data_IF_865755143111
#
_entry.id   IF_865755143111
#
_cell.length_a   1.000
_cell.length_b   1.000
_cell.length_c   1.000
_cell.angle_alpha   90.00
_cell.angle_beta   90.00
_cell.angle_gamma   90.00
#
_symmetry.space_group_name_H-M   'P 1'
#
loop_
_entity.id
_entity.type
_entity.pdbx_description
1 polymer ?
#
# COMPACT_ATOMS: atom_id res chain seq x y z
N UNK A 1 -22.38 -1.34 -9.33
CA UNK A 1 -22.05 -1.38 -10.69
C UNK A 1 -22.54 -2.02 -12.10
N UNK A 2 -22.46 -1.40 -13.07
CA UNK A 2 -23.07 -1.68 -14.31
C UNK A 2 -22.17 -1.51 -15.92
N UNK A 3 -22.43 -2.43 -16.37
CA UNK A 3 -21.51 -1.80 -18.23
C UNK A 3 -21.95 -0.69 -18.61
N UNK A 4 -22.68 -0.22 -18.65
CA UNK A 4 -23.89 0.85 -18.77
C UNK A 4 -23.64 2.11 -18.38
N UNK A 5 -23.79 2.05 -17.18
CA UNK A 5 -22.93 3.26 -16.59
C UNK A 5 -21.43 3.41 -16.77
N UNK A 6 -20.71 2.22 -17.22
CA UNK A 6 -19.83 2.59 -17.03
C UNK A 6 -18.96 3.23 -18.61
N UNK A 7 -20.09 3.12 -19.44
CA UNK A 7 -19.64 3.42 -20.84
C UNK A 7 -19.89 5.04 -21.42
N UNK A 8 -20.16 5.40 -20.06
CA UNK A 8 -20.84 7.18 -20.24
C UNK A 8 -19.46 7.94 -19.93
N UNK A 9 -17.80 6.72 -19.34
CA UNK A 9 -16.75 7.98 -18.82
C UNK A 9 -16.68 7.46 -20.44
N UNK A 10 -16.04 9.15 -20.60
CA UNK A 10 -14.71 9.23 -21.59
C UNK A 10 -13.35 8.18 -22.22
N UNK A 11 -12.82 7.63 -20.57
CA UNK A 11 -12.07 7.30 -21.13
C UNK A 11 -12.10 5.76 -21.72
N UNK A 12 -13.42 5.04 -21.53
CA UNK A 12 -13.86 4.25 -22.52
C UNK A 12 -14.33 4.33 -24.31
N UNK A 13 -14.29 5.67 -24.59
CA UNK A 13 -14.66 5.69 -26.06
C UNK A 13 -14.89 5.16 -27.23
N UNK A 14 -13.28 4.35 -27.07
CA UNK A 14 -12.64 3.90 -28.06
C UNK A 14 -12.62 2.38 -27.38
N UNK A 15 -13.33 2.18 -26.37
CA UNK A 15 -13.43 0.80 -26.28
C UNK A 15 -14.81 -0.06 -26.04
N UNK A 16 -14.66 -1.60 -26.25
CA UNK A 16 -15.77 -2.02 -26.50
C UNK A 16 -15.92 -3.01 -24.84
N UNK A 17 -16.60 -2.44 -23.83
CA UNK A 17 -16.98 -3.07 -22.69
C UNK A 17 -17.99 -4.62 -23.06
N UNK A 18 -17.32 -5.78 -22.49
CA UNK A 18 -17.43 -6.97 -22.44
C UNK A 18 -18.23 -7.67 -21.47
N UNK A 19 -17.36 -7.49 -19.97
CA UNK A 19 -17.71 -8.53 -19.16
C UNK A 19 -16.96 -7.28 -17.77
N UNK A 20 -18.06 -7.88 -16.81
CA UNK A 20 -18.08 -7.05 -15.54
C UNK A 20 -17.90 -7.90 -14.34
N UNK A 21 -16.53 -8.15 -14.00
CA UNK A 21 -16.68 -9.47 -12.83
C UNK A 21 -16.35 -8.42 -11.35
N UNK A 22 -17.29 -9.27 -10.11
CA UNK A 22 -16.94 -8.71 -9.04
C UNK A 22 -15.67 -9.78 -8.69
N UNK A 23 -14.67 -9.41 -7.97
CA UNK A 23 -13.54 -10.01 -7.63
C UNK A 23 -14.10 -10.43 -6.07
N UNK A 24 -13.23 -11.47 -5.99
CA UNK A 24 -13.82 -12.04 -4.47
C UNK A 24 -12.95 -11.73 -3.47
N UNK A 25 -11.76 -11.64 -3.38
CA UNK A 25 -10.79 -10.92 -2.60
C UNK A 25 -10.77 -8.94 -2.59
N UNK A 26 -11.31 -8.90 -2.17
CA UNK A 26 -11.85 -7.43 -2.46
C UNK A 26 -11.05 -6.56 -1.49
N UNK A 27 -10.08 -6.92 -0.57
CA UNK A 27 -9.35 -6.03 0.55
C UNK A 27 -10.98 -5.89 1.67
N UNK A 28 -10.51 -4.77 2.49
CA UNK A 28 -11.82 -4.66 3.91
C UNK A 28 -12.74 -3.41 2.80
N UNK A 29 -12.12 -2.51 2.61
CA UNK A 29 -12.76 -1.39 2.29
C UNK A 29 -13.63 -0.61 1.02
N UNK A 30 -12.99 -1.62 -0.03
CA UNK A 30 -13.34 -1.46 -1.18
C UNK A 30 -14.38 -2.18 -2.09
N UNK A 31 -14.78 -2.33 -3.27
CA UNK A 31 -16.10 -3.25 -4.21
C UNK A 31 -14.55 -2.99 -5.13
N UNK A 32 -14.33 -4.21 -5.51
CA UNK A 32 -13.61 -4.53 -6.35
C UNK A 32 -13.97 -4.94 -7.77
N UNK A 33 -13.91 -4.47 -9.22
CA UNK A 33 -14.66 -4.93 -9.90
C UNK A 33 -13.17 -5.39 -11.36
N UNK A 34 -13.43 -6.20 -11.91
CA UNK A 34 -12.40 -6.10 -13.20
C UNK A 34 -13.31 -6.50 -14.50
N UNK A 35 -13.12 -5.30 -14.74
CA UNK A 35 -14.22 -4.72 -16.64
C UNK A 35 -13.24 -4.69 -17.36
N UNK A 36 -13.43 -5.78 -18.58
CA UNK A 36 -12.89 -6.11 -19.28
C UNK A 36 -13.45 -5.71 -20.81
N UNK A 37 -12.66 -5.20 -21.52
CA UNK A 37 -12.66 -4.49 -22.78
C UNK A 37 -12.40 -5.60 -24.02
N UNK A 38 -12.54 -5.44 -25.31
CA UNK A 38 -11.86 -6.36 -26.47
C UNK A 38 -10.83 -5.97 -26.55
N UNK A 39 -9.83 -4.97 -25.89
CA UNK A 39 -8.14 -4.03 -25.86
C UNK A 39 -7.69 -5.22 -24.93
N UNK A 40 -7.97 -4.64 -23.33
CA UNK A 40 -7.65 -4.96 -22.74
C UNK A 40 -8.74 -4.78 -20.56
N UNK A 41 -8.26 -5.00 -20.01
CA UNK A 41 -8.88 -5.03 -18.72
C UNK A 41 -8.53 -4.11 -17.99
N UNK A 42 -9.53 -3.62 -16.68
CA UNK A 42 -9.71 -2.48 -15.73
C UNK A 42 -9.73 -3.01 -14.43
N UNK A 43 -9.28 -2.21 -13.59
CA UNK A 43 -9.86 -1.76 -12.23
C UNK A 43 -11.22 -0.94 -12.19
N UNK A 44 -12.02 -1.41 -11.72
CA UNK A 44 -13.11 -0.56 -11.57
C UNK A 44 -13.22 -0.57 -9.53
N UNK A 45 -12.73 0.37 -9.05
CA UNK A 45 -12.80 -0.11 -7.50
C UNK A 45 -13.82 1.44 -6.78
N UNK A 46 -14.91 0.97 -6.57
CA UNK A 46 -16.06 1.07 -5.72
C UNK A 46 -15.57 1.57 -4.06
N UNK A 47 -15.74 2.81 -3.81
CA UNK A 47 -14.97 3.30 -2.52
C UNK A 47 -16.03 3.00 -1.57
N UNK A 48 -16.16 2.07 -0.27
CA UNK A 48 -16.35 1.96 1.03
C UNK A 48 -16.98 3.78 1.11
N UNK A 49 -17.50 4.06 2.66
CA UNK A 49 -17.92 4.76 2.89
C UNK A 49 -17.09 5.68 3.98
N UNK A 50 -15.51 4.64 4.05
CA UNK A 50 -14.66 5.98 4.49
C UNK A 50 -14.25 7.22 4.51
N UNK A 51 -13.75 8.11 5.33
CA UNK A 51 -13.65 9.35 4.81
C UNK A 51 -11.70 9.67 4.47
N UNK A 52 -11.60 8.37 3.06
CA UNK A 52 -10.26 8.78 2.89
C UNK A 52 -9.73 9.81 1.97
N UNK A 53 -8.99 10.81 1.61
CA UNK A 53 -8.68 11.76 0.88
C UNK A 53 -8.06 10.86 -0.60
N UNK A 54 -9.08 10.96 -1.07
CA UNK A 54 -8.82 9.85 -2.85
C UNK A 54 -7.95 10.95 -3.47
N UNK A 55 -8.07 11.99 -3.72
CA UNK A 55 -7.70 12.81 -4.40
C UNK A 55 -5.71 13.19 -4.25
N UNK A 56 -5.20 12.68 -2.89
CA UNK A 56 -4.19 12.55 -2.85
C UNK A 56 -3.80 11.04 -2.91
N UNK A 57 -4.53 9.91 -2.58
CA UNK A 57 -4.15 8.65 -3.26
C UNK A 57 -4.12 8.65 -5.17
N UNK A 58 -4.94 9.35 -6.02
CA UNK A 58 -5.22 9.22 -7.43
C UNK A 58 -3.67 10.12 -7.55
N UNK A 59 -2.89 11.00 -7.02
CA UNK A 59 -1.70 11.83 -7.89
C UNK A 59 -0.92 10.86 -7.29
N UNK A 60 -0.66 10.55 -5.89
CA UNK A 60 0.11 9.72 -6.07
C UNK A 60 0.36 8.13 -6.90
N UNK A 61 -0.91 7.46 -7.27
CA UNK A 61 -1.05 6.27 -7.95
C UNK A 61 -0.07 7.10 -9.52
N UNK A 62 -0.43 8.27 -10.01
CA UNK A 62 -0.05 8.64 -10.78
C UNK A 62 1.34 8.81 -11.18
N UNK A 63 1.41 9.30 -10.15
CA UNK A 63 3.16 9.33 -9.47
C UNK A 63 4.19 8.37 -9.84
N UNK A 64 3.54 7.30 -9.05
CA UNK A 64 3.97 5.65 -9.03
C UNK A 64 4.26 5.07 -10.09
N UNK A 65 2.91 5.18 -11.16
CA UNK A 65 2.67 4.91 -12.54
C UNK A 65 3.77 5.30 -13.41
N UNK A 66 4.08 6.94 -13.27
CA UNK A 66 5.31 6.98 -14.10
C UNK A 66 6.71 6.71 -13.59
N UNK A 67 6.51 6.00 -12.41
CA UNK A 67 8.05 5.33 -12.04
C UNK A 67 7.92 3.50 -12.46
N UNK A 68 6.62 3.19 -13.02
CA UNK A 68 6.79 1.61 -13.42
C UNK A 68 6.03 1.20 -12.64
N UNK A 69 5.93 1.58 -11.37
CA UNK A 69 5.50 0.46 -10.17
C UNK A 69 3.97 0.35 -9.39
N UNK A 70 3.35 1.22 -10.33
CA UNK A 70 1.51 1.34 -10.07
C UNK A 70 1.13 0.80 -11.45
N UNK A 71 -0.24 0.34 -11.23
CA UNK A 71 -0.98 0.24 -12.10
C UNK A 71 -1.43 1.94 -12.51
N UNK A 72 -2.00 1.81 -14.16
CA UNK A 72 -2.17 2.97 -14.60
C UNK A 72 -3.41 3.93 -14.32
N UNK A 73 -3.57 4.98 -13.44
CA UNK A 73 -5.05 5.22 -13.19
C UNK A 73 -5.25 6.34 -13.91
N UNK A 74 -6.60 5.67 -14.40
CA UNK A 74 -7.52 6.91 -15.38
C UNK A 74 -8.11 7.63 -14.92
N UNK A 75 -9.63 7.22 -14.10
CA UNK A 75 -9.93 8.20 -13.43
C UNK A 75 -10.46 8.27 -11.88
N UNK A 76 -10.70 9.14 -11.37
CA UNK A 76 -11.37 9.11 -10.01
C UNK A 76 -12.62 10.02 -10.35
N UNK A 77 -13.60 9.25 -10.01
CA UNK A 77 -14.96 10.06 -10.19
C UNK A 77 -15.23 9.94 -8.45
N UNK A 78 -14.94 11.54 -8.23
CA UNK A 78 -15.77 11.68 -7.14
C UNK A 78 -17.43 11.81 -6.42
N UNK A 79 -18.38 11.90 -7.17
CA UNK A 79 -19.55 11.89 -7.49
C UNK A 79 -20.31 10.69 -7.45
N UNK A 80 -19.47 9.62 -7.92
CA UNK A 80 -19.85 7.79 -8.17
C UNK A 80 -18.71 7.52 -7.23
N UNK A 81 -18.25 8.32 -6.32
CA UNK A 81 -17.15 7.13 -5.25
C UNK A 81 -16.29 5.96 -5.79
N UNK A 82 -16.02 6.56 -7.09
CA UNK A 82 -15.10 5.18 -7.54
C UNK A 82 -13.60 6.41 -8.27
N UNK A 83 -12.93 5.03 -8.71
CA UNK A 83 -11.60 5.08 -9.48
C UNK A 83 -11.51 3.83 -10.02
N UNK A 84 -11.43 4.38 -11.67
CA UNK A 84 -10.72 3.31 -12.76
C UNK A 84 -9.51 3.50 -12.72
N UNK A 85 -8.84 2.38 -12.85
CA UNK A 85 -7.23 2.02 -13.31
C UNK A 85 -7.16 0.80 -14.52
N UNK A 86 -6.05 0.88 -15.33
CA UNK A 86 -5.81 -0.24 -15.67
C UNK A 86 -5.72 -1.79 -14.81
N UNK A 87 -5.96 -2.78 -15.30
CA UNK A 87 -5.55 -3.63 -14.54
C UNK A 87 -4.29 -4.42 -14.22
N UNK A 88 -3.85 -4.46 -13.40
CA UNK A 88 -2.78 -4.90 -13.12
C UNK A 88 -2.56 -6.72 -13.23
N UNK A 89 -1.68 -7.22 -13.73
CA UNK A 89 -1.20 -8.35 -13.93
C UNK A 89 -0.32 -8.71 -12.84
N UNK A 90 -0.36 -10.17 -12.51
CA UNK A 90 0.68 -10.71 -11.66
C UNK A 90 0.03 -11.57 -10.46
N UNK A 91 0.89 -11.77 -9.43
CA UNK A 91 0.89 -12.75 -8.79
C UNK A 91 0.93 -12.36 -7.30
N UNK A 92 0.05 -12.47 -6.54
CA UNK A 92 0.33 -12.58 -4.69
C UNK A 92 1.40 -13.58 -4.14
N UNK A 93 2.57 -13.01 -3.45
CA UNK A 93 3.59 -14.44 -3.18
C UNK A 93 3.29 -14.09 -1.51
N UNK A 94 3.63 -15.13 -0.66
CA UNK A 94 3.45 -14.94 0.58
C UNK A 94 4.82 -15.21 1.29
N UNK A 95 5.90 -15.97 0.26
CA UNK A 95 7.36 -15.82 0.60
C UNK A 95 7.84 -15.51 -0.77
N UNK A 96 9.02 -15.37 -0.86
CA UNK A 96 9.90 -14.45 -1.32
C UNK A 96 11.59 -14.87 -1.69
N UNK A 97 11.75 -15.29 -3.09
CA UNK A 97 13.05 -15.91 -3.29
C UNK A 97 13.83 -14.72 -2.98
N UNK A 98 15.10 -15.07 -2.89
CA UNK A 98 15.95 -14.11 -3.03
C UNK A 98 16.27 -12.97 -4.24
N UNK A 99 16.29 -13.13 -5.16
CA UNK A 99 15.92 -12.34 -6.47
C UNK A 99 14.99 -11.45 -6.48
N UNK A 100 13.54 -11.85 -5.89
CA UNK A 100 12.36 -10.97 -5.33
C UNK A 100 12.57 -10.33 -4.78
N UNK A 101 12.93 -10.73 -3.40
CA UNK A 101 13.00 -9.83 -2.36
C UNK A 101 14.45 -8.69 -2.55
N UNK A 102 15.01 -8.96 -3.75
CA UNK A 102 16.15 -7.79 -4.12
C UNK A 102 15.88 -6.86 -5.17
N UNK A 103 14.49 -7.16 -5.85
CA UNK A 103 13.71 -6.59 -6.64
C UNK A 103 12.77 -5.79 -6.05
N UNK A 104 12.44 -6.07 -4.86
CA UNK A 104 11.12 -5.85 -4.14
C UNK A 104 11.75 -4.81 -3.19
N UNK A 105 13.17 -5.05 -2.56
CA UNK A 105 14.05 -3.50 -2.17
C UNK A 105 14.40 -2.41 -3.31
N UNK A 106 14.44 -2.95 -4.56
CA UNK A 106 14.73 -1.68 -5.42
C UNK A 106 13.60 -1.09 -5.51
N UNK A 107 12.16 -1.88 -5.75
CA UNK A 107 10.78 -0.68 -6.51
C UNK A 107 10.76 -0.26 -5.19
N UNK A 108 11.12 -0.53 -4.01
CA UNK A 108 10.29 0.46 -2.42
C UNK A 108 11.57 1.31 -3.02
N UNK A 109 12.74 1.75 -2.90
CA UNK A 109 13.76 2.54 -3.34
C UNK A 109 13.00 3.33 -4.50
N UNK A 110 12.78 3.10 -5.67
CA UNK A 110 11.81 3.86 -6.12
C UNK A 110 10.76 4.75 -5.92
N UNK A 111 9.91 3.76 -4.93
CA UNK A 111 8.68 4.60 -4.55
C UNK A 111 9.27 5.53 -3.40
N UNK A 112 10.28 5.61 -2.57
CA UNK A 112 11.26 6.15 -1.89
C UNK A 112 11.62 7.89 -2.31
N UNK A 113 11.96 7.50 -3.70
CA UNK A 113 12.66 8.65 -4.70
C UNK A 113 11.55 9.59 -5.35
N UNK A 114 10.07 9.15 -4.73
CA UNK A 114 9.01 9.97 -5.52
C UNK A 114 9.13 11.04 -4.67
N UNK A 115 9.09 12.66 -4.87
CA UNK A 115 8.49 13.89 -4.79
C UNK A 115 7.44 14.10 -4.63
N UNK A 116 6.55 13.97 -3.11
CA UNK A 116 5.50 14.46 -3.10
C UNK A 116 5.47 15.48 -1.69
N UNK A 117 4.48 16.63 -1.94
CA UNK A 117 4.51 18.04 -0.70
C UNK A 117 3.36 17.63 0.09
N UNK A 118 3.68 16.87 1.47
CA UNK A 118 2.81 16.64 2.08
C UNK A 118 3.68 16.89 3.28
N UNK A 119 2.74 17.27 4.67
CA UNK A 119 3.39 17.26 6.15
C UNK A 119 3.23 15.96 6.17
N UNK A 120 5.32 15.48 6.80
CA UNK A 120 4.92 14.41 7.73
C UNK A 120 4.11 13.85 8.57
N UNK A 121 3.63 12.79 8.26
CA UNK A 121 2.86 11.74 9.42
C UNK A 121 3.12 11.72 10.92
N UNK A 122 2.30 12.19 11.64
CA UNK A 122 2.51 12.78 13.02
C UNK A 122 1.91 11.16 13.28
N UNK A 123 2.65 10.31 13.28
CA UNK A 123 1.85 8.43 14.04
C UNK A 123 1.60 9.34 15.46
N UNK A 124 2.09 9.92 16.27
CA UNK A 124 1.98 9.45 17.75
C UNK A 124 0.34 10.64 17.93
N UNK A 125 -0.56 11.33 16.75
CA UNK A 125 -1.39 11.65 17.10
C UNK A 125 -2.66 11.20 16.71
N UNK A 126 -2.25 10.25 15.79
CA UNK A 126 -3.19 9.53 15.08
C UNK A 126 -3.72 7.97 16.01
N UNK A 127 -2.84 7.88 16.70
CA UNK A 127 -3.28 6.68 17.66
C UNK A 127 -3.74 7.16 19.13
N UNK A 128 -4.18 8.41 19.32
CA UNK A 128 -4.61 9.09 20.48
C UNK A 128 -5.11 8.53 22.01
N UNK A 129 -6.01 7.17 21.46
CA UNK A 129 -6.65 6.30 22.44
C UNK A 129 -5.64 5.11 22.71
N UNK A 130 -6.34 4.72 24.33
CA UNK A 130 -5.12 4.93 24.68
C UNK A 130 -3.76 4.09 24.53
N UNK A 131 -2.48 4.44 23.25
CA UNK A 131 -1.72 4.18 23.52
C UNK A 131 -1.75 3.28 24.40
N UNK A 132 -1.39 1.63 24.43
CA UNK A 132 -0.10 0.76 25.56
C UNK A 132 1.03 1.51 26.07
N UNK A 133 1.20 1.48 27.17
CA UNK A 133 2.46 3.15 27.78
C UNK A 133 3.01 2.49 26.68
N UNK A 134 3.65 0.87 26.39
CA UNK A 134 4.13 0.38 25.21
C UNK A 134 4.49 1.37 24.24
N UNK A 135 3.27 1.57 23.22
CA UNK A 135 3.28 2.31 22.11
C UNK A 135 3.47 3.66 22.02
N UNK A 136 3.67 4.35 23.15
CA UNK A 136 3.76 6.42 23.43
C UNK A 136 5.11 6.12 23.71
N UNK A 137 5.99 4.64 24.48
CA UNK A 137 7.34 4.97 25.18
C UNK A 137 8.08 4.72 23.77
N UNK A 138 7.91 3.69 22.54
CA UNK A 138 8.11 3.66 21.33
C UNK A 138 8.41 4.67 20.41
N UNK A 139 7.33 5.61 20.41
CA UNK A 139 6.85 6.71 19.54
C UNK A 139 7.99 7.98 20.20
N UNK A 140 8.43 8.16 21.72
CA UNK A 140 9.30 8.97 22.13
C UNK A 140 10.77 8.25 22.18
N UNK A 141 10.75 7.13 22.21
CA UNK A 141 11.97 6.52 21.34
C UNK A 141 12.26 6.95 19.99
N UNK A 142 11.96 6.63 18.86
CA UNK A 142 11.95 6.89 17.36
C UNK A 142 11.60 8.57 17.11
N UNK A 143 11.04 9.59 18.16
CA UNK A 143 11.34 10.91 17.97
C UNK A 143 12.76 11.51 18.49
N UNK A 144 13.28 10.95 19.01
CA UNK A 144 14.85 10.98 19.35
C UNK A 144 15.97 11.00 18.17
N UNK A 145 15.15 9.96 17.10
CA UNK A 145 16.26 8.85 16.18
C UNK A 145 16.09 10.35 14.87
N UNK A 146 17.30 10.35 14.20
CA UNK A 146 16.89 11.14 13.12
C UNK A 146 16.13 10.55 11.76
N UNK A 147 15.24 11.51 11.13
CA UNK A 147 14.05 11.51 10.13
C UNK A 147 14.76 11.13 8.26
N UNK A 148 13.94 10.17 8.84
CA UNK A 148 14.24 9.94 7.20
C UNK A 148 13.13 9.72 6.24
N UNK A 149 12.12 11.12 6.25
CA UNK A 149 11.23 11.51 5.45
C UNK A 149 11.13 10.87 4.38
N UNK A 150 10.46 10.48 3.50
CA UNK A 150 9.91 10.15 2.22
C UNK A 150 8.27 9.53 1.84
N UNK A 151 8.14 9.55 0.84
CA UNK A 151 6.87 9.53 0.62
C UNK A 151 6.88 7.26 0.36
N UNK A 152 6.02 7.03 1.68
CA UNK A 152 5.70 5.49 1.87
C UNK A 152 4.35 5.16 1.46
N UNK A 153 4.35 3.90 1.33
CA UNK A 153 3.13 3.33 1.38
C UNK A 153 2.05 3.00 2.21
N UNK A 154 2.32 2.73 2.93
CA UNK A 154 2.32 2.42 4.92
C UNK A 154 1.34 1.43 4.69
N UNK A 155 1.23 0.33 3.48
CA UNK A 155 0.66 -0.41 3.67
C UNK A 155 0.76 -1.60 3.04
N UNK A 156 2.31 -2.04 2.75
CA UNK A 156 2.90 -3.23 2.13
C UNK A 156 2.44 -4.78 2.49
N UNK A 157 1.60 -5.03 2.64
CA UNK A 157 1.64 -6.68 2.58
C UNK A 157 1.39 -7.38 1.73
N UNK A 158 1.53 -8.58 1.57
CA UNK A 158 1.90 -9.47 0.25
C UNK A 158 0.02 -9.09 -0.81
N UNK A 159 -0.71 -9.33 -0.24
CA UNK A 159 -1.75 -8.92 -0.90
C UNK A 159 -2.00 -7.10 -1.46
N UNK A 160 -1.27 -6.08 -1.25
CA UNK A 160 -0.81 -5.05 -2.14
C UNK A 160 0.05 -5.15 -3.34
N UNK A 161 1.21 -6.44 -3.36
CA UNK A 161 2.30 -6.41 -3.78
C UNK A 161 1.69 -7.58 -5.18
N UNK A 162 1.54 -7.34 -6.36
CA UNK A 162 1.85 -7.75 -7.29
C UNK A 162 2.91 -8.33 -8.07
N UNK A 163 3.65 -9.60 -8.19
CA UNK A 163 4.63 -10.16 -8.82
C UNK A 163 4.47 -10.55 -10.33
N UNK A 164 5.15 -10.18 -11.38
CA UNK A 164 5.19 -10.34 -12.72
C UNK A 164 6.23 -10.69 -13.12
N UNK A 165 6.18 -11.80 -13.89
CA UNK A 165 7.87 -11.67 -14.39
C UNK A 165 9.31 -11.33 -13.39
N UNK A 166 9.07 -10.05 -14.05
CA UNK A 166 10.80 -9.40 -13.14
C UNK A 166 10.35 -7.75 -12.96
N UNK A 167 8.78 -7.62 -12.88
CA UNK A 167 7.89 -6.63 -12.36
C UNK A 167 7.04 -6.43 -11.08
N UNK A 168 7.47 -5.64 -9.92
CA UNK A 168 6.52 -5.58 -8.79
C UNK A 168 5.52 -4.13 -8.75
N UNK A 169 4.64 -4.19 -8.59
CA UNK A 169 3.46 -3.23 -9.00
C UNK A 169 3.03 -3.23 -7.82
N UNK A 170 2.90 -1.91 -7.13
CA UNK A 170 2.46 -1.75 -5.77
C UNK A 170 1.29 -1.12 -6.14
N UNK A 171 0.00 -1.57 -5.16
CA UNK A 171 -1.83 -1.56 -5.52
C UNK A 171 -2.21 -1.30 -4.27
N UNK A 172 -3.29 -0.32 -3.85
CA UNK A 172 -4.16 0.21 -2.78
C UNK A 172 -3.36 1.36 -2.46
N UNK A 173 -3.10 2.55 -2.84
CA UNK A 173 -2.29 3.80 -2.72
C UNK A 173 -2.84 4.37 -1.63
N UNK A 174 -4.05 3.98 -0.92
CA UNK A 174 -5.06 4.62 0.02
C UNK A 174 -4.41 5.26 1.34
N UNK A 175 -3.45 4.17 1.79
CA UNK A 175 -2.70 5.06 3.31
C UNK A 175 -1.32 6.11 3.17
N UNK A 176 -1.17 5.67 1.60
CA UNK A 176 0.31 6.65 0.79
C UNK A 176 0.33 7.71 1.43
N UNK A 177 1.33 8.11 2.25
CA UNK A 177 1.75 9.51 3.01
C UNK A 177 3.34 9.83 2.80
N UNK A 178 3.57 10.69 3.13
CA UNK A 178 5.42 11.36 3.70
C UNK A 178 5.30 10.53 5.40
N UNK A 179 6.15 9.91 5.50
CA UNK A 179 6.63 9.54 6.27
C UNK A 179 7.72 8.82 6.62
N UNK A 180 8.78 8.50 7.62
CA UNK A 180 10.08 7.57 8.03
C UNK A 180 9.93 6.39 6.96
N UNK A 181 11.05 6.28 6.23
CA UNK A 181 11.25 5.30 5.26
C UNK A 181 11.48 4.16 6.10
N UNK A 182 11.73 3.88 7.36
CA UNK A 182 12.03 2.90 8.08
C UNK A 182 10.22 2.16 8.67
N UNK A 183 9.46 2.47 8.16
CA UNK A 183 8.06 2.33 8.66
C UNK A 183 7.43 1.24 7.21
N UNK A 184 8.05 1.45 6.01
CA UNK A 184 7.99 0.73 4.99
C UNK A 184 8.48 -0.69 5.44
N UNK A 185 10.17 -0.20 5.35
CA UNK A 185 10.82 -1.38 5.67
C UNK A 185 10.97 -2.04 6.68
N UNK A 186 10.32 -1.65 7.60
CA UNK A 186 9.80 -2.70 8.36
C UNK A 186 8.46 -3.66 8.29
N UNK A 187 7.54 -2.80 7.43
CA UNK A 187 6.33 -3.70 7.28
C UNK A 187 7.23 -5.06 6.70
N UNK A 188 7.06 -4.71 5.76
CA UNK A 188 7.99 -5.85 4.43
C UNK A 188 8.75 -6.92 5.40
N UNK A 189 9.65 -6.62 6.23
CA UNK A 189 9.82 -7.52 7.53
C UNK A 189 9.31 -7.92 7.80
N UNK A 190 7.84 -7.52 8.74
CA UNK A 190 7.07 -8.23 9.46
C UNK A 190 6.19 -9.02 8.57
N UNK A 191 5.63 -8.54 7.65
CA UNK A 191 4.35 -8.94 6.27
C UNK A 191 5.31 -10.48 5.49
N UNK A 192 6.09 -10.78 5.46
CA UNK A 192 6.97 -11.59 4.85
C UNK A 192 7.81 -12.31 5.88
N UNK A 193 7.51 -12.50 6.78
CA UNK A 193 8.68 -12.90 8.38
C UNK A 193 9.91 -13.14 8.29
N UNK A 194 10.91 -12.29 7.28
CA UNK A 194 12.32 -12.19 7.01
C UNK A 194 12.77 -12.60 7.89
N UNK A 195 13.82 -13.45 7.64
CA UNK A 195 15.02 -14.40 8.04
C UNK A 195 15.74 -13.27 8.73
N UNK A 196 16.66 -13.43 9.58
CA UNK A 196 18.19 -12.16 9.53
C UNK A 196 18.68 -11.88 8.41
N UNK A 197 19.02 -13.26 7.77
CA UNK A 197 19.71 -12.96 6.32
C UNK A 197 19.42 -12.32 5.65
N UNK A 198 18.07 -12.38 5.44
CA UNK A 198 17.05 -11.99 4.32
C UNK A 198 16.88 -10.61 4.28
N UNK A 199 17.14 -9.96 6.03
CA UNK A 199 16.45 -8.42 5.93
C UNK A 199 18.00 -7.76 6.37
N UNK A 200 18.86 -8.66 5.90
CA UNK A 200 20.70 -8.20 5.83
C UNK A 200 20.39 -7.76 4.68
N UNK A 201 20.43 -9.08 3.57
CA UNK A 201 19.95 -8.93 2.01
C UNK A 201 19.18 -7.33 1.36
N UNK A 202 18.04 -7.32 2.01
CA UNK A 202 17.05 -6.60 1.68
C UNK A 202 17.26 -5.14 1.53
N UNK A 203 18.03 -5.21 3.36
CA UNK A 203 18.61 -3.54 3.73
C UNK A 203 19.83 -3.39 3.00
N UNK A 204 20.52 -3.91 2.60
CA UNK A 204 21.71 -3.81 1.61
C UNK A 204 21.52 -3.01 0.36
N UNK A 205 20.35 -3.64 -0.33
CA UNK A 205 20.13 -3.66 -1.59
C UNK A 205 19.11 -2.35 -1.37
N UNK A 206 18.52 -2.23 -0.78
CA UNK A 206 17.61 -0.65 -0.62
C UNK A 206 18.59 0.45 -0.48
N UNK A 207 19.75 0.31 0.65
CA UNK A 207 20.47 1.39 1.56
C UNK A 207 21.64 1.53 0.22
N UNK A 208 22.24 0.55 -0.72
CA UNK A 208 22.98 0.51 -1.90
C UNK A 208 24.35 0.23 -0.27
N UNK A 209 25.56 0.16 -1.29
CA UNK A 209 26.60 0.09 -0.49
C UNK A 209 27.24 1.02 0.03
N UNK A 210 26.92 2.26 0.41
CA UNK A 210 27.36 3.67 0.01
C UNK A 210 26.57 4.59 1.53
N UNK A 211 25.49 3.99 2.11
CA UNK A 211 24.70 3.88 2.57
C UNK A 211 24.55 3.66 4.04
N UNK A 212 24.68 3.86 5.16
CA UNK A 212 24.67 2.47 6.05
C UNK A 212 22.84 2.59 6.74
N UNK A 213 22.48 1.30 7.23
CA UNK A 213 20.92 0.97 7.57
C UNK A 213 21.38 0.76 9.37
N UNK A 214 20.56 1.33 9.79
CA UNK A 214 20.34 1.19 11.20
C UNK A 214 19.16 0.09 11.77
N UNK A 215 19.82 -1.46 11.92
CA UNK A 215 18.90 -2.07 12.92
C UNK A 215 18.15 -1.80 13.60
N UNK A 216 19.08 -0.74 14.88
CA UNK A 216 18.35 -0.92 16.14
C UNK A 216 16.82 0.12 15.54
N UNK A 217 16.80 1.12 14.66
CA UNK A 217 15.36 1.97 13.96
C UNK A 217 15.20 0.85 13.75
N UNK A 218 15.30 0.02 12.52
CA UNK A 218 14.16 -1.14 12.42
C UNK A 218 13.56 -1.72 12.79
N UNK A 219 14.38 -2.06 14.31
CA UNK A 219 13.30 -3.04 14.83
C UNK A 219 12.52 -2.13 16.07
N UNK A 220 12.72 -0.83 16.31
CA UNK A 220 11.96 0.29 16.80
C UNK A 220 10.62 0.37 15.73
N UNK A 221 10.90 0.31 14.38
CA UNK A 221 9.59 0.54 13.31
C UNK A 221 9.04 -1.11 13.14
N UNK A 222 9.60 -1.89 13.67
CA UNK A 222 8.91 -3.37 13.63
C UNK A 222 7.34 -3.08 14.61
N UNK A 223 8.13 -2.97 15.59
CA UNK A 223 7.14 -2.89 17.03
C UNK A 223 6.06 -1.88 16.89
N UNK A 224 6.63 -0.58 16.41
CA UNK A 224 5.41 0.28 16.08
C UNK A 224 4.17 -0.29 14.71
N UNK A 225 5.00 -0.71 13.87
CA UNK A 225 3.90 -1.46 12.75
C UNK A 225 3.11 -2.51 13.46
N UNK A 226 3.36 -3.73 14.40
CA UNK A 226 2.34 -4.30 14.86
C UNK A 226 1.57 -3.52 15.31
N UNK A 227 2.02 -2.77 16.29
CA UNK A 227 0.74 -1.71 17.16
C UNK A 227 -0.08 -1.28 16.48
N UNK A 228 0.28 -0.73 15.16
CA UNK A 228 -0.53 0.15 14.23
C UNK A 228 -1.48 -1.09 13.13
N UNK A 229 -1.13 -2.55 13.09
CA UNK A 229 -1.78 -3.53 12.59
C UNK A 229 -3.32 -4.29 13.86
N UNK A 230 -2.34 -3.90 15.06
CA UNK A 230 -3.22 -4.89 16.28
C UNK A 230 -4.25 -3.78 16.78
N UNK A 231 -3.95 -2.37 16.46
CA UNK A 231 -5.21 -1.20 16.57
C UNK A 231 -6.13 -1.13 15.71
N UNK A 232 -5.46 -1.24 13.91
CA UNK A 232 -6.51 -1.18 12.93
C UNK A 232 -7.69 -2.63 13.24
N UNK A 233 -7.25 -3.56 13.39
CA UNK A 233 -7.84 -5.16 13.70
C UNK A 233 -8.51 -5.03 14.79
N UNK A 234 -8.43 -4.06 15.41
CA UNK A 234 -9.48 -3.89 16.87
C UNK A 234 -10.49 -3.20 16.79
N UNK A 235 -10.26 -1.50 15.83
CA UNK A 235 -11.37 -1.25 15.56
C UNK A 235 -12.17 -1.44 14.30
N UNK A 236 -11.91 -2.43 13.40
CA UNK A 236 -12.91 -3.07 12.60
C UNK A 236 -13.36 -4.21 12.89
N UNK A 237 -12.40 -4.58 13.66
CA UNK A 237 -12.84 -6.44 14.10
C UNK A 237 -14.07 -7.11 15.68
N UNK A 238 -13.34 -5.91 16.75
CA UNK A 238 -13.87 -6.04 18.27
C UNK A 238 -15.68 -5.81 17.76
N UNK A 239 -16.12 -5.60 16.82
CA UNK A 239 -17.93 -5.65 16.77
C UNK A 239 -18.32 -6.55 15.96
N UNK A 240 -17.60 -7.79 16.04
CA UNK A 240 -18.74 -9.16 15.14
C UNK A 240 -18.46 -9.86 16.82
N UNK A 241 -19.73 -9.81 17.42
CA UNK A 241 -20.10 -10.54 18.54
C UNK A 241 -19.95 -11.79 18.25
N UNK A 242 -19.65 -12.72 18.73
CA UNK A 242 -19.90 -14.49 18.75
C UNK A 242 -21.26 -14.28 18.01
N UNK A 243 -21.27 -15.08 17.29
CA UNK A 243 -23.06 -15.95 17.28
C UNK A 243 -22.67 -17.03 18.55
N UNK A 244 -23.65 -16.45 19.49
CA UNK A 244 -23.45 -17.31 20.33
C UNK A 244 -23.46 -18.69 20.91
N UNK A 245 -23.03 -19.48 21.92
CA UNK A 245 -22.60 -20.48 22.79
C UNK A 245 -22.30 -22.01 21.22
#
# INVERSE_FOLDING_TARGET
MTIDFLRTYACFSNETLVHLTRLENQGYNNTNYCLMSTQQSYLVRVFGHHALERKHEFKIAKKAFAKGIAQKPLLLDRLNNLMIARFAEGVHHSTLTQKELQNLARTLRTLHSIAYQQKPYDMSKAYKKPLQKRAFLLFKKLHMLRKDYVLCHHDLNPKNILFHQHNITFIDWEYARINDRYFDLASICVEFNLTKKEIHLFLRTYFTCKEKYDLKKLDLYKKVYNIVCETWFDEHFKEKTCPNA
#
